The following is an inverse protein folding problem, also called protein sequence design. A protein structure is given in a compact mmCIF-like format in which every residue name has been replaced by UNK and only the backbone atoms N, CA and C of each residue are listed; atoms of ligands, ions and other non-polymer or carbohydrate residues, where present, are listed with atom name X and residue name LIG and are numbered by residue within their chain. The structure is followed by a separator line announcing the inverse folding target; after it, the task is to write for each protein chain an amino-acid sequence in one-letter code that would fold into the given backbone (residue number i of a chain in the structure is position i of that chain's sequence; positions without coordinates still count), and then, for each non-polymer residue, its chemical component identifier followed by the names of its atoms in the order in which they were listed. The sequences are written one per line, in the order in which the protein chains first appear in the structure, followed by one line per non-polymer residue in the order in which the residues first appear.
data_IF_198200320111
#
_entry.id   IF_198200320111
#
_cell.length_a   1.000
_cell.length_b   1.000
_cell.length_c   1.000
_cell.angle_alpha   90.00
_cell.angle_beta   90.00
_cell.angle_gamma   90.00
#
_symmetry.space_group_name_H-M   'P 1'
#
loop_
_entity.id
_entity.type
_entity.pdbx_description
1 polymer ?
#
# COMPACT_ATOMS: atom_id res chain seq x y z
N UNK A 1 59.63 -56.91 67.85
CA UNK A 1 59.11 -57.96 67.16
C UNK A 1 58.22 -57.62 66.43
N UNK A 2 57.19 -58.63 65.21
CA UNK A 2 56.71 -58.97 64.22
C UNK A 2 56.51 -57.47 63.66
N UNK A 3 56.53 -57.94 62.17
CA UNK A 3 55.44 -57.43 60.66
C UNK A 3 54.70 -56.25 60.91
N UNK A 4 54.81 -55.57 59.61
CA UNK A 4 55.11 -55.37 58.02
C UNK A 4 53.44 -55.22 57.00
N UNK A 5 53.83 -54.74 56.32
CA UNK A 5 52.73 -53.90 55.27
C UNK A 5 51.76 -53.10 55.38
N UNK A 6 51.64 -52.00 54.75
CA UNK A 6 51.03 -51.98 53.35
C UNK A 6 49.68 -52.19 53.21
N UNK A 7 48.80 -51.23 53.14
CA UNK A 7 47.46 -51.32 52.18
C UNK A 7 47.54 -50.10 51.64
N UNK A 8 47.25 -49.73 50.25
CA UNK A 8 46.35 -48.94 49.23
C UNK A 8 44.99 -48.76 49.31
N UNK A 9 44.51 -47.50 49.29
CA UNK A 9 43.29 -46.95 49.43
C UNK A 9 43.06 -45.70 48.71
N UNK A 10 43.08 -45.61 47.33
CA UNK A 10 42.53 -44.68 46.61
C UNK A 10 41.41 -44.72 46.66
N UNK A 11 40.68 -43.57 47.09
CA UNK A 11 39.33 -43.06 46.89
C UNK A 11 38.95 -41.80 47.17
N UNK A 12 39.08 -41.08 45.84
CA UNK A 12 38.94 -39.95 44.85
C UNK A 12 36.96 -40.18 45.09
N UNK A 13 36.40 -39.61 45.38
CA UNK A 13 34.63 -39.33 45.37
C UNK A 13 34.23 -37.77 45.20
N UNK A 14 33.72 -37.09 43.84
CA UNK A 14 33.33 -36.09 43.84
C UNK A 14 32.46 -35.64 44.51
N UNK A 15 32.64 -34.39 45.72
CA UNK A 15 31.54 -33.34 45.77
C UNK A 15 30.61 -33.69 44.25
N UNK A 16 29.43 -33.68 45.20
CA UNK A 16 28.10 -33.57 44.56
C UNK A 16 27.82 -31.96 44.21
N UNK A 17 27.92 -31.35 42.85
CA UNK A 17 27.16 -30.12 42.03
C UNK A 17 26.31 -30.36 41.95
N UNK A 18 25.39 -30.04 43.17
CA UNK A 18 23.70 -30.12 42.30
C UNK A 18 23.89 -28.76 41.41
N UNK A 19 23.55 -28.53 40.12
CA UNK A 19 23.56 -28.37 38.93
C UNK A 19 21.81 -27.96 39.29
N UNK A 20 21.55 -26.91 40.13
CA UNK A 20 20.00 -26.21 39.85
C UNK A 20 19.84 -25.78 38.55
N UNK A 21 19.41 -26.78 37.63
CA UNK A 21 18.86 -26.34 35.90
C UNK A 21 17.69 -25.34 36.55
N UNK A 22 17.52 -24.05 36.65
CA UNK A 22 16.52 -23.41 36.26
C UNK A 22 16.07 -23.45 35.27
N UNK A 23 15.28 -24.42 34.73
CA UNK A 23 14.61 -24.51 33.12
C UNK A 23 13.25 -23.68 33.64
N UNK A 24 13.61 -22.44 33.04
CA UNK A 24 12.70 -21.22 32.41
C UNK A 24 12.03 -21.89 31.58
N UNK A 25 11.11 -22.56 31.22
CA UNK A 25 10.21 -22.29 29.94
C UNK A 25 10.23 -21.46 29.68
N UNK A 26 11.15 -21.13 28.47
CA UNK A 26 11.17 -19.31 27.61
C UNK A 26 9.48 -19.85 27.16
N UNK A 27 9.00 -19.20 27.53
CA UNK A 27 7.54 -19.00 27.01
C UNK A 27 7.51 -17.64 27.41
N UNK A 28 8.49 -16.74 26.38
CA UNK A 28 8.56 -15.88 26.03
C UNK A 28 8.02 -15.54 24.50
N UNK A 29 6.65 -15.00 24.52
CA UNK A 29 6.02 -14.85 23.28
C UNK A 29 7.21 -13.77 22.87
N UNK A 30 7.78 -13.45 22.00
CA UNK A 30 8.38 -12.31 20.99
C UNK A 30 7.06 -12.15 20.39
N UNK A 31 5.70 -11.56 20.81
CA UNK A 31 4.39 -10.72 20.31
C UNK A 31 5.74 -9.30 19.63
N UNK A 32 6.68 -9.21 19.19
CA UNK A 32 7.54 -7.92 18.85
C UNK A 32 6.38 -6.93 18.36
N UNK A 33 6.00 -5.82 18.98
CA UNK A 33 5.05 -4.97 18.91
C UNK A 33 5.28 -4.78 17.27
N UNK A 34 4.21 -5.18 16.56
CA UNK A 34 4.37 -4.51 15.06
C UNK A 34 3.83 -2.79 14.84
N UNK A 35 3.63 -2.52 13.83
CA UNK A 35 2.65 -1.24 13.52
C UNK A 35 2.39 -1.39 12.00
N UNK A 36 1.31 -0.50 11.97
CA UNK A 36 0.57 -0.49 10.29
C UNK A 36 0.50 0.51 10.15
N UNK A 37 1.53 1.65 9.07
CA UNK A 37 0.64 2.60 8.11
C UNK A 37 0.51 2.74 7.02
N UNK A 38 -0.52 3.61 6.46
CA UNK A 38 -0.99 3.80 5.38
C UNK A 38 -0.96 5.04 5.08
N UNK A 39 -0.57 5.29 3.70
CA UNK A 39 -0.32 6.74 3.09
C UNK A 39 -1.07 6.47 1.67
N UNK A 40 -1.74 7.68 1.45
CA UNK A 40 -2.49 7.97 0.12
C UNK A 40 -1.58 9.07 -0.92
N UNK A 41 -2.04 8.26 -2.22
CA UNK A 41 -1.25 8.82 -3.18
C UNK A 41 -2.28 8.90 -4.24
N UNK A 42 -2.21 9.54 -5.41
CA UNK A 42 -3.37 9.55 -6.48
C UNK A 42 -2.40 9.60 -7.45
N UNK A 43 -3.60 8.77 -8.39
CA UNK A 43 -3.57 8.94 -10.17
C UNK A 43 -4.91 9.73 -10.69
N UNK A 44 -4.16 10.14 -11.49
CA UNK A 44 -4.41 11.68 -12.45
C UNK A 44 -5.76 11.37 -12.91
N UNK A 45 -7.06 12.53 -12.77
CA UNK A 45 -8.28 12.91 -13.57
C UNK A 45 -7.89 14.51 -14.75
N UNK A 46 -8.75 14.25 -15.09
CA UNK A 46 -8.92 15.72 -16.07
C UNK A 46 -10.21 16.49 -15.29
N UNK A 47 -10.00 16.76 -13.91
CA UNK A 47 -10.27 17.58 -13.03
C UNK A 47 -9.36 18.93 -12.41
N UNK A 48 -10.13 19.60 -11.57
CA UNK A 48 -9.15 21.03 -11.17
C UNK A 48 -9.11 20.47 -9.91
N UNK A 49 -10.37 19.74 -9.55
CA UNK A 49 -9.95 19.27 -7.95
C UNK A 49 -10.69 17.95 -7.55
N UNK A 50 -10.21 17.18 -6.85
CA UNK A 50 -11.15 15.91 -6.35
C UNK A 50 -11.29 15.47 -4.83
N UNK A 51 -12.03 15.98 -4.30
CA UNK A 51 -12.66 16.10 -2.51
C UNK A 51 -12.69 15.09 -2.08
N UNK A 52 -12.11 14.17 -1.17
CA UNK A 52 -12.71 13.05 -1.11
C UNK A 52 -12.74 13.23 0.89
N UNK A 53 -13.94 12.96 1.25
CA UNK A 53 -14.22 12.93 2.43
C UNK A 53 -13.83 11.53 3.08
N UNK A 54 -12.73 11.61 4.54
CA UNK A 54 -12.37 10.83 4.86
C UNK A 54 -12.92 10.72 6.58
N UNK A 55 -13.59 9.65 6.95
CA UNK A 55 -14.10 9.73 8.30
C UNK A 55 -13.43 8.61 9.33
N UNK A 56 -12.90 7.31 8.34
CA UNK A 56 -12.33 6.36 9.52
C UNK A 56 -11.26 5.47 8.64
N UNK A 57 -10.34 5.39 9.22
CA UNK A 57 -9.52 3.77 8.11
C UNK A 57 -9.58 3.03 8.93
N UNK A 58 -9.28 1.56 8.97
CA UNK A 58 -9.05 0.57 9.37
C UNK A 58 -8.57 -0.42 8.84
N UNK A 59 -7.93 -1.46 9.57
CA UNK A 59 -7.07 -3.02 8.97
C UNK A 59 -7.42 -4.00 9.72
N UNK A 60 -8.00 -4.91 8.60
CA UNK A 60 -8.07 -6.70 9.10
C UNK A 60 -7.01 -7.10 9.13
N UNK A 61 -6.45 -7.89 10.80
CA UNK A 61 -5.65 -8.61 10.61
C UNK A 61 -5.86 -10.21 11.12
N UNK A 62 -4.95 -10.53 10.55
CA UNK A 62 -5.28 -12.62 10.85
C UNK A 62 -3.77 -12.68 11.34
N UNK A 63 -4.43 -13.31 12.46
CA UNK A 63 -3.09 -13.82 13.54
C UNK A 63 -2.87 -15.52 13.33
N UNK A 64 -3.72 -16.14 12.49
CA UNK A 64 -3.60 -17.25 12.77
C UNK A 64 -1.69 -17.67 11.60
N UNK A 65 -1.36 -18.12 12.56
CA UNK A 65 -0.16 -18.39 11.83
C UNK A 65 -0.20 -19.41 10.54
N UNK A 66 -1.22 -20.47 10.62
CA UNK A 66 -1.42 -21.40 9.58
C UNK A 66 -1.64 -20.71 8.03
N UNK A 67 -2.31 -19.26 7.97
CA UNK A 67 -2.40 -18.69 7.11
C UNK A 67 -1.68 -17.91 6.69
N UNK A 68 -0.56 -17.37 7.18
CA UNK A 68 0.30 -15.93 7.21
C UNK A 68 0.71 -15.77 5.29
N UNK A 69 1.38 -16.95 4.98
CA UNK A 69 1.57 -17.14 3.50
C UNK A 69 0.45 -17.21 2.54
N UNK A 70 -0.58 -17.47 2.87
CA UNK A 70 -1.54 -17.83 2.17
C UNK A 70 -2.15 -16.27 1.61
N UNK A 71 -1.95 -15.88 0.58
CA UNK A 71 -2.78 -14.61 -0.10
C UNK A 71 -4.27 -15.14 -0.16
N UNK A 72 -4.59 -16.29 -0.83
CA UNK A 72 -6.01 -16.81 -1.02
C UNK A 72 -7.56 -17.12 0.20
N UNK A 73 -6.33 -17.50 1.39
CA UNK A 73 -6.94 -17.21 2.65
C UNK A 73 -8.50 -16.13 2.55
N UNK A 74 -7.77 -14.88 2.05
CA UNK A 74 -9.20 -13.87 2.25
C UNK A 74 -9.77 -13.73 0.97
N UNK A 75 -9.48 -14.14 0.10
CA UNK A 75 -10.97 -14.44 -1.04
C UNK A 75 -12.01 -15.04 0.03
N UNK A 76 -12.18 -15.43 0.68
CA UNK A 76 -13.32 -16.17 0.78
C UNK A 76 -14.15 -14.87 2.04
N UNK A 77 -13.51 -13.69 2.44
CA UNK A 77 -14.16 -13.00 3.38
C UNK A 77 -15.01 -11.83 2.50
N UNK A 78 -15.98 -12.01 2.89
CA UNK A 78 -17.02 -10.78 2.24
C UNK A 78 -17.01 -9.92 2.88
N UNK A 79 -17.61 -8.79 1.54
CA UNK A 79 -17.21 -7.39 1.76
C UNK A 79 -18.94 -6.83 3.10
N UNK A 80 -19.55 -7.82 2.32
CA UNK A 80 -21.31 -7.35 2.67
C UNK A 80 -21.54 -7.90 4.55
N UNK A 81 -20.69 -8.68 5.37
CA UNK A 81 -20.74 -8.73 6.63
C UNK A 81 -20.06 -8.18 7.42
N UNK A 82 -18.74 -7.82 6.83
CA UNK A 82 -17.73 -7.29 7.64
C UNK A 82 -17.88 -5.82 8.59
N UNK A 83 -19.16 -5.03 8.14
CA UNK A 83 -19.64 -3.67 9.04
C UNK A 83 -20.21 -4.28 10.41
N UNK A 84 -20.83 -5.50 9.87
CA UNK A 84 -21.50 -6.38 11.46
C UNK A 84 -20.98 -6.38 12.26
N UNK A 85 -19.89 -6.74 12.67
CA UNK A 85 -18.80 -6.98 13.55
C UNK A 85 -17.12 -6.56 13.43
N UNK A 86 -16.33 -6.69 14.90
CA UNK A 86 -15.53 -6.30 14.68
C UNK A 86 -14.16 -7.36 14.51
N UNK A 87 -15.05 -8.71 14.23
CA UNK A 87 -13.67 -9.96 14.45
C UNK A 87 -14.66 -11.21 13.67
N UNK A 88 -14.01 -11.72 12.42
CA UNK A 88 -14.61 -13.20 12.12
C UNK A 88 -13.56 -14.01 11.80
N UNK A 89 -13.70 -15.07 11.31
CA UNK A 89 -13.15 -16.07 10.67
C UNK A 89 -11.70 -15.94 9.61
N UNK A 90 -11.51 -14.41 9.45
CA UNK A 90 -10.76 -14.02 8.48
C UNK A 90 -9.89 -12.50 8.95
N UNK A 91 -10.24 -12.85 10.53
CA UNK A 91 -9.12 -11.76 11.35
C UNK A 91 -9.74 -10.46 12.12
N UNK A 92 -9.98 -9.82 12.82
CA UNK A 92 -9.89 -8.40 13.83
C UNK A 92 -9.71 -7.71 13.25
N UNK A 93 -10.91 -6.36 13.18
CA UNK A 93 -10.36 -5.01 12.88
C UNK A 93 -9.53 -4.07 13.67
N UNK A 94 -8.66 -3.31 13.35
CA UNK A 94 -7.90 -2.23 14.23
C UNK A 94 -8.51 -0.88 13.04
N UNK A 95 -8.54 -0.12 14.05
CA UNK A 95 -8.85 1.38 13.43
C UNK A 95 -7.33 1.71 13.83
N UNK A 96 -7.05 2.49 12.70
CA UNK A 96 -5.95 2.86 12.49
C UNK A 96 -6.36 4.70 13.64
N UNK A 97 -4.93 5.07 13.95
CA UNK A 97 -5.45 7.03 14.64
C UNK A 97 -5.06 7.24 13.34
N UNK A 98 -6.49 7.83 12.79
CA UNK A 98 -6.78 9.34 11.22
C UNK A 98 -7.07 10.47 11.82
N UNK A 99 -6.68 11.64 11.16
CA UNK A 99 -7.55 12.35 11.51
C UNK A 99 -8.37 13.14 10.24
N UNK A 100 -9.97 12.72 10.72
CA UNK A 100 -11.09 12.93 9.65
C UNK A 100 -10.93 14.35 9.21
N UNK A 101 -10.88 14.36 7.64
CA UNK A 101 -11.13 15.64 7.27
C UNK A 101 -11.05 15.41 5.35
N UNK A 102 -11.41 16.52 4.84
CA UNK A 102 -11.57 16.33 3.42
C UNK A 102 -10.16 16.59 2.41
N UNK A 103 -9.56 15.73 1.88
CA UNK A 103 -8.66 15.43 1.05
C UNK A 103 -8.68 15.78 -0.57
N UNK A 104 -8.07 16.76 -0.65
CA UNK A 104 -7.87 16.81 -2.83
C UNK A 104 -6.82 15.98 -2.76
N UNK A 105 -7.39 14.78 -3.23
CA UNK A 105 -6.23 13.71 -3.74
C UNK A 105 -5.79 13.85 -5.02
N UNK A 106 -6.21 14.99 -6.10
CA UNK A 106 -5.11 15.60 -7.00
C UNK A 106 -4.03 16.16 -6.71
N UNK A 107 -3.93 16.48 -5.36
CA UNK A 107 -2.76 17.36 -4.72
C UNK A 107 -1.64 15.87 -4.31
N UNK A 108 -2.20 14.76 -4.35
CA UNK A 108 -0.94 13.68 -4.12
C UNK A 108 -0.33 12.72 -5.24
N UNK A 109 -0.21 13.78 -5.95
CA UNK A 109 0.20 13.20 -8.05
C UNK A 109 2.18 13.47 -7.64
N UNK A 110 2.42 12.45 -8.79
CA UNK A 110 4.14 13.03 -9.02
C UNK A 110 4.59 12.58 -7.80
N UNK A 111 4.61 11.24 -7.11
CA UNK A 111 5.33 11.18 -6.03
C UNK A 111 5.04 11.84 -4.29
N UNK A 112 4.13 13.02 -4.64
CA UNK A 112 3.81 13.42 -3.10
C UNK A 112 2.55 12.37 -2.43
N UNK A 113 2.40 12.29 -1.16
CA UNK A 113 1.73 11.46 -0.68
C UNK A 113 1.27 12.33 1.06
N UNK A 114 0.05 11.62 1.62
CA UNK A 114 -0.66 11.79 2.83
C UNK A 114 -0.62 10.52 3.60
N UNK A 115 0.23 10.64 4.82
CA UNK A 115 -0.27 9.51 5.55
C UNK A 115 -1.82 9.85 6.14
N UNK A 116 -2.27 8.43 5.74
CA UNK A 116 -3.51 8.62 6.00
C UNK A 116 -3.83 8.04 7.66
N UNK A 117 -2.70 6.94 8.51
CA UNK A 117 -3.03 6.74 9.57
C UNK A 117 -2.27 5.85 10.02
N UNK A 118 -1.90 5.76 11.36
CA UNK A 118 -1.47 4.03 11.82
C UNK A 118 -2.15 3.97 13.03
N UNK A 119 -1.49 2.30 13.68
CA UNK A 119 -1.51 2.03 14.66
C UNK A 119 -0.68 0.36 14.93
N UNK A 120 -0.52 0.56 16.40
CA UNK A 120 0.40 -0.87 17.07
C UNK A 120 -0.63 -1.98 16.54
N UNK A 121 0.34 -2.86 16.04
CA UNK A 121 -0.48 -4.35 15.98
C UNK A 121 0.21 -5.64 16.72
N UNK A 122 -0.94 -6.39 17.61
CA UNK A 122 -0.11 -7.38 18.42
C UNK A 122 0.65 -8.83 17.39
N UNK A 123 1.40 -8.00 15.94
CA UNK A 123 1.49 -8.85 14.89
C UNK A 123 0.43 -9.72 14.33
N UNK A 124 0.88 -10.54 13.25
CA UNK A 124 -0.04 -11.14 12.47
C UNK A 124 -0.25 -10.59 10.90
N UNK A 125 -0.98 -11.05 10.36
CA UNK A 125 -1.19 -10.44 8.61
C UNK A 125 -2.00 -9.21 8.48
N UNK A 126 -1.80 -8.44 7.87
CA UNK A 126 -2.58 -7.24 7.51
C UNK A 126 -3.68 -7.94 6.18
N UNK A 127 -4.39 -8.37 6.16
CA UNK A 127 -5.63 -8.51 4.90
C UNK A 127 -6.47 -7.94 4.71
N UNK A 128 -7.05 -6.67 5.08
CA UNK A 128 -7.89 -5.81 4.10
C UNK A 128 -8.14 -4.24 4.65
N UNK A 129 -7.81 -3.31 4.43
CA UNK A 129 -8.06 -2.23 4.24
C UNK A 129 -9.41 -1.78 4.45
N UNK A 130 -9.94 -1.20 5.28
CA UNK A 130 -11.63 -0.43 5.44
C UNK A 130 -11.15 1.47 5.31
N UNK A 131 -11.86 1.57 4.29
CA UNK A 131 -11.98 3.55 4.63
C UNK A 131 -13.62 3.52 4.84
N UNK A 132 -13.76 4.30 5.80
CA UNK A 132 -14.75 4.70 5.66
C UNK A 132 -14.93 6.54 5.07
N UNK A 133 -16.19 6.66 4.30
CA UNK A 133 -16.39 8.19 3.49
C UNK A 133 -17.02 9.19 3.91
N UNK A 134 -17.05 10.05 4.07
CA UNK A 134 -18.25 11.36 4.73
C UNK A 134 -19.07 11.23 3.76
N UNK A 135 -20.09 12.65 3.75
CA UNK A 135 -20.85 12.89 2.77
C UNK A 135 -20.30 14.34 1.85
N UNK A 136 -19.08 14.76 2.40
CA UNK A 136 -19.04 15.79 1.65
C UNK A 136 -17.55 15.80 0.48
N UNK A 137 -17.79 14.74 -0.45
CA UNK A 137 -17.18 14.54 -1.21
C UNK A 137 -17.72 15.46 -2.57
N UNK A 138 -16.94 15.92 -3.09
CA UNK A 138 -17.04 16.79 -4.32
C UNK A 138 -16.02 16.95 -5.41
N UNK A 139 -15.70 17.40 -6.70
CA UNK A 139 -15.26 17.19 -7.92
C UNK A 139 -15.32 18.67 -8.31
N UNK A 140 -14.51 19.29 -8.67
CA UNK A 140 -14.52 20.68 -9.90
C UNK A 140 -13.54 19.97 -10.81
N UNK A 141 -14.63 20.84 -11.98
CA UNK A 141 -14.34 20.92 -13.51
C UNK A 141 -14.89 22.22 -13.85
N UNK A 142 -13.90 22.96 -14.48
CA UNK A 142 -13.84 23.98 -14.97
C UNK A 142 -14.29 25.36 -14.48
N UNK A 143 -13.79 25.26 -12.86
CA UNK A 143 -14.00 25.97 -11.81
C UNK A 143 -15.04 25.85 -11.28
N UNK A 144 -16.26 24.85 -11.59
CA UNK A 144 -17.38 24.50 -10.93
C UNK A 144 -17.47 23.78 -10.35
N UNK A 145 -17.77 23.75 -8.93
CA UNK A 145 -17.90 22.73 -7.83
C UNK A 145 -19.01 21.76 -8.17
N UNK A 146 -19.25 20.43 -8.09
CA UNK A 146 -20.22 19.54 -8.11
C UNK A 146 -20.05 18.46 -7.18
N UNK A 147 -21.17 17.89 -6.36
CA UNK A 147 -21.10 16.95 -5.50
C UNK A 147 -21.11 15.49 -5.80
N UNK A 148 -20.13 14.42 -5.24
CA UNK A 148 -20.14 12.96 -6.04
C UNK A 148 -21.41 12.29 -5.29
N UNK A 149 -21.76 12.08 -6.15
CA UNK A 149 -22.94 10.55 -5.34
C UNK A 149 -22.48 9.72 -5.24
N UNK A 150 -22.02 8.79 -4.00
CA UNK A 150 -21.27 7.67 -3.90
C UNK A 150 -22.07 6.52 -3.99
N UNK A 151 -21.77 6.13 -5.50
CA UNK A 151 -21.79 4.46 -6.22
C UNK A 151 -20.75 3.64 -5.34
N UNK A 152 -21.27 2.79 -4.58
CA UNK A 152 -20.39 1.75 -3.40
C UNK A 152 -21.60 0.78 -3.30
N UNK A 153 -20.83 -0.59 -3.07
CA UNK A 153 -21.38 -1.85 -2.85
C UNK A 153 -21.88 -2.30 -1.83
N UNK A 154 -21.83 -1.17 -0.78
CA UNK A 154 -21.67 -1.71 0.99
C UNK A 154 -21.64 -0.29 1.60
N UNK A 155 -22.98 0.55 2.10
CA UNK A 155 -23.08 1.77 2.61
C UNK A 155 -21.80 2.56 2.02
N UNK A 156 -20.93 3.10 3.01
CA UNK A 156 -20.13 4.25 3.05
C UNK A 156 -18.41 3.89 3.29
N UNK A 157 -18.51 2.46 2.81
CA UNK A 157 -17.38 1.89 3.03
C UNK A 157 -16.54 1.15 2.52
N UNK A 158 -15.58 1.72 1.69
CA UNK A 158 -14.50 0.90 0.66
C UNK A 158 -13.31 0.40 1.43
N UNK A 159 -13.40 -1.13 0.89
CA UNK A 159 -12.57 -2.42 1.29
C UNK A 159 -11.94 -2.43 -0.02
N UNK A 160 -10.54 -2.64 0.64
CA UNK A 160 -9.32 -3.25 -0.06
C UNK A 160 -8.48 -4.28 0.61
N UNK A 161 -8.37 -4.93 -1.03
CA UNK A 161 -8.05 -6.46 -0.47
C UNK A 161 -6.07 -6.42 0.08
N UNK A 162 -5.32 -6.92 0.63
CA UNK A 162 -4.46 -6.26 0.62
C UNK A 162 -3.67 -7.80 1.08
N UNK A 163 -2.58 -8.16 -0.23
CA UNK A 163 -2.07 -9.08 -0.76
C UNK A 163 -0.38 -8.82 -0.33
N UNK A 164 0.63 -9.91 -0.29
CA UNK A 164 2.13 -9.99 0.57
C UNK A 164 2.80 -8.85 -0.50
N UNK A 165 2.70 -9.02 -1.50
CA UNK A 165 3.46 -7.66 -2.40
C UNK A 165 3.29 -6.66 -2.05
N UNK A 166 1.92 -6.31 -1.43
CA UNK A 166 1.29 -4.50 -0.81
C UNK A 166 1.62 -4.16 0.15
N UNK A 167 2.58 -5.11 1.44
CA UNK A 167 2.91 -5.08 2.54
C UNK A 167 4.65 -4.88 2.29
N UNK A 168 4.90 -3.65 2.71
CA UNK A 168 6.56 -3.33 2.58
C UNK A 168 6.44 -3.74 3.98
N UNK A 169 7.78 -4.76 4.51
CA UNK A 169 8.34 -5.13 5.63
C UNK A 169 9.49 -4.60 5.86
N UNK A 170 9.16 -3.50 6.85
CA UNK A 170 10.84 -2.66 6.88
C UNK A 170 11.70 -3.05 8.15
N UNK A 171 13.08 -2.23 8.51
CA UNK A 171 13.83 -2.88 9.58
C UNK A 171 12.55 -2.33 11.18
N UNK A 172 12.55 -3.53 12.09
CA UNK A 172 11.68 -3.03 12.89
C UNK A 172 9.88 -3.48 11.90
N UNK A 173 9.69 -4.72 13.11
CA UNK A 173 8.05 -4.84 12.34
C UNK A 173 7.02 -4.30 11.86
N UNK A 174 7.33 -3.15 11.63
CA UNK A 174 6.04 -2.11 10.99
C UNK A 174 6.02 -2.30 9.43
N UNK A 175 4.13 -2.71 9.10
CA UNK A 175 3.94 -3.03 7.54
C UNK A 175 3.59 -1.16 7.35
N UNK A 176 4.10 -1.09 6.06
CA UNK A 176 3.85 -0.22 5.25
C UNK A 176 3.38 -0.04 3.75
N UNK A 177 1.58 0.58 4.12
CA UNK A 177 1.30 -0.31 2.49
C UNK A 177 0.59 1.81 2.02
N UNK A 178 0.82 1.78 0.71
CA UNK A 178 0.08 2.56 -0.14
C UNK A 178 -1.02 2.54 -0.30
N UNK A 179 -2.24 3.29 -0.67
CA UNK A 179 -3.27 3.36 -1.35
C UNK A 179 -3.35 4.51 -2.54
N UNK A 180 -3.08 4.01 -3.95
CA UNK A 180 -3.25 4.86 -4.88
C UNK A 180 -4.49 5.18 -5.25
N UNK A 181 -5.06 6.03 -5.26
CA UNK A 181 -6.60 6.58 -5.80
C UNK A 181 -6.51 6.71 -7.29
N UNK A 182 -7.21 5.96 -7.82
CA UNK A 182 -7.75 6.05 -9.19
C UNK A 182 -8.60 7.11 -9.72
N UNK A 183 -8.08 8.64 -9.90
CA UNK A 183 -9.13 9.47 -10.32
C UNK A 183 -10.29 9.04 -11.18
N UNK A 184 -9.69 8.95 -12.79
CA UNK A 184 -9.98 8.47 -13.86
C UNK A 184 -10.71 7.51 -14.11
N UNK A 185 -10.66 6.03 -12.95
CA UNK A 185 -11.82 5.40 -13.32
C UNK A 185 -12.45 5.59 -11.50
N UNK A 186 -12.72 6.37 -10.76
CA UNK A 186 -13.09 6.77 -9.49
C UNK A 186 -14.71 7.43 -9.75
N UNK A 187 -13.90 8.44 -10.97
CA UNK A 187 -14.88 9.80 -10.99
C UNK A 187 -15.53 9.47 -12.12
N UNK A 188 -17.54 9.22 -12.18
CA UNK A 188 -18.23 8.99 -13.52
C UNK A 188 -18.77 9.93 -13.51
N UNK A 189 -19.02 10.70 -15.16
CA UNK A 189 -19.95 11.59 -15.01
C UNK A 189 -21.06 10.93 -15.91
N UNK A 190 -22.23 11.24 -15.71
CA UNK A 190 -23.41 10.76 -16.79
C UNK A 190 -24.46 11.75 -16.66
N UNK A 191 -24.63 12.50 -17.53
CA UNK A 191 -25.81 13.62 -17.95
C UNK A 191 -25.18 14.92 -16.85
N UNK A 192 -24.59 14.99 -16.87
CA UNK A 192 -23.70 15.95 -16.05
C UNK A 192 -23.82 16.03 -14.36
N UNK A 193 -23.85 15.11 -14.28
CA UNK A 193 -24.35 14.33 -12.78
C UNK A 193 -22.95 13.67 -12.35
N UNK A 194 -22.57 13.76 -10.96
CA UNK A 194 -20.98 13.12 -11.06
C UNK A 194 -21.16 12.17 -9.78
N UNK A 195 -20.59 10.75 -10.07
CA UNK A 195 -20.84 9.62 -9.04
C UNK A 195 -18.98 9.57 -8.77
N UNK A 196 -19.24 8.90 -7.75
CA UNK A 196 -17.86 8.54 -6.77
C UNK A 196 -17.95 6.84 -6.96
N UNK A 197 -17.27 5.79 -7.45
CA UNK A 197 -16.98 4.88 -7.56
C UNK A 197 -15.79 4.29 -7.08
N UNK A 198 -15.25 4.66 -6.14
CA UNK A 198 -13.69 4.20 -5.58
C UNK A 198 -13.00 2.90 -6.18
N UNK A 199 -11.82 3.69 -6.70
CA UNK A 199 -11.20 2.43 -7.04
C UNK A 199 -10.05 2.80 -6.82
N UNK A 200 -9.18 1.91 -5.56
CA UNK A 200 -7.96 2.53 -5.36
C UNK A 200 -6.84 1.17 -5.16
N UNK A 201 -5.54 1.01 -5.28
CA UNK A 201 -4.80 0.22 -5.69
C UNK A 201 -3.66 -0.10 -4.59
N UNK A 202 -4.16 -0.88 -3.72
CA UNK A 202 -2.69 -0.87 -3.03
C UNK A 202 -1.30 -1.36 -3.36
N UNK A 203 -0.52 -0.71 -3.02
CA UNK A 203 1.44 -1.41 -3.31
C UNK A 203 2.20 -0.71 -1.98
N UNK A 204 3.43 -1.21 -2.48
CA UNK A 204 4.01 -0.66 -1.45
C UNK A 204 5.69 -0.16 -2.32
N UNK A 205 6.63 0.50 -1.69
CA UNK A 205 7.63 0.81 -2.59
C UNK A 205 8.73 -0.42 -2.70
N UNK A 206 8.99 -1.13 -1.61
CA UNK A 206 9.84 -2.57 -1.72
C UNK A 206 9.46 -3.25 -2.70
N UNK A 207 8.26 -3.59 -3.07
CA UNK A 207 7.80 -4.47 -4.02
C UNK A 207 7.39 -3.91 -5.26
N UNK A 208 7.17 -3.05 -5.30
CA UNK A 208 7.15 -2.48 -7.02
C UNK A 208 8.16 -1.26 -7.19
N UNK A 209 8.24 -1.22 -8.64
CA UNK A 209 9.00 -0.44 -9.20
C UNK A 209 8.09 1.04 -9.61
N UNK A 210 9.51 2.07 -9.70
CA UNK A 210 8.76 3.25 -10.00
C UNK A 210 9.38 3.96 -11.30
N UNK A 211 8.52 4.69 -12.66
CA UNK A 211 9.23 5.35 -13.44
C UNK A 211 8.72 7.05 -13.18
N UNK A 212 9.79 7.28 -13.71
CA UNK A 212 9.63 9.26 -13.47
C UNK A 212 10.71 9.17 -14.52
N UNK A 213 10.17 11.36 -15.01
CA UNK A 213 11.25 11.52 -16.44
C UNK A 213 10.57 12.91 -16.59
N UNK A 214 10.97 13.20 -17.38
CA UNK A 214 10.40 14.98 -17.87
C UNK A 214 9.85 14.96 -19.32
N UNK A 215 8.86 15.62 -19.66
CA UNK A 215 8.20 15.64 -21.03
C UNK A 215 7.94 17.08 -21.10
N UNK A 216 8.74 17.59 -22.52
CA UNK A 216 8.68 19.07 -23.30
C UNK A 216 7.80 19.44 -24.15
N UNK A 217 7.40 20.40 -24.43
CA UNK A 217 7.46 21.69 -23.75
C UNK A 217 6.10 21.47 -22.58
N UNK A 218 5.98 22.66 -22.00
CA UNK A 218 5.13 22.36 -20.95
C UNK A 218 3.85 22.70 -21.35
N UNK A 219 3.61 22.88 -22.56
CA UNK A 219 2.38 23.52 -23.26
C UNK A 219 1.67 22.49 -24.11
N UNK A 220 2.68 21.35 -24.17
CA UNK A 220 1.73 20.30 -24.63
C UNK A 220 1.02 19.59 -24.49
N UNK A 221 0.88 19.91 -22.72
CA UNK A 221 -0.21 19.55 -21.50
C UNK A 221 -0.30 18.38 -21.65
N UNK A 222 0.94 17.09 -21.57
CA UNK A 222 1.51 16.28 -21.69
C UNK A 222 0.39 14.97 -21.05
N UNK A 223 0.26 13.81 -21.34
CA UNK A 223 -0.38 12.78 -20.62
C UNK A 223 0.49 11.35 -20.86
N UNK A 224 1.28 11.10 -19.85
CA UNK A 224 1.92 9.96 -19.82
C UNK A 224 1.22 8.63 -19.53
N UNK A 225 1.36 7.59 -20.47
CA UNK A 225 0.60 6.43 -20.37
C UNK A 225 1.83 5.38 -20.11
N UNK A 226 1.46 4.50 -19.38
CA UNK A 226 2.42 3.02 -19.02
C UNK A 226 1.62 2.35 -19.29
N UNK A 227 2.02 0.63 -20.00
CA UNK A 227 1.52 -0.13 -20.49
C UNK A 227 2.13 -1.55 -20.00
N UNK A 228 1.95 -2.40 -19.42
CA UNK A 228 2.72 -4.07 -19.94
C UNK A 228 2.11 -4.47 -20.72
N UNK A 229 0.95 -4.34 -21.77
CA UNK A 229 0.52 -5.17 -22.92
C UNK A 229 -0.36 -6.47 -21.88
N UNK A 230 -0.47 -6.52 -21.26
CA UNK A 230 -0.96 -7.82 -20.53
C UNK A 230 -1.93 -6.91 -19.26
N UNK A 231 -2.42 -6.28 -19.78
CA UNK A 231 -3.78 -5.52 -19.43
C UNK A 231 -3.40 -4.55 -17.59
N UNK A 232 -2.18 -4.21 -17.70
CA UNK A 232 -1.58 -3.24 -16.55
C UNK A 232 -1.78 -1.48 -17.51
N UNK A 233 -2.27 -1.22 -16.76
CA UNK A 233 -2.20 0.30 -17.10
C UNK A 233 -1.98 1.27 -16.00
N UNK A 234 -1.27 2.25 -16.19
CA UNK A 234 -0.95 3.67 -15.37
C UNK A 234 -1.01 4.74 -16.26
N UNK A 235 -1.64 5.71 -15.53
CA UNK A 235 -1.04 7.55 -15.96
C UNK A 235 -0.63 7.86 -15.41
N UNK A 236 0.17 9.35 -15.83
CA UNK A 236 0.58 10.67 -14.79
C UNK A 236 0.46 11.74 -15.68
N UNK A 237 -0.29 12.77 -14.74
CA UNK A 237 -0.09 14.28 -15.81
C UNK A 237 1.31 14.86 -15.19
N UNK A 238 2.30 14.79 -16.10
CA UNK A 238 3.21 15.81 -15.75
C UNK A 238 2.89 17.14 -14.80
N UNK A 239 4.05 17.57 -14.07
CA UNK A 239 3.71 18.78 -13.25
C UNK A 239 3.83 20.35 -14.06
N UNK A 240 3.56 21.36 -13.48
CA UNK A 240 3.76 22.30 -14.56
C UNK A 240 5.52 22.60 -15.54
N UNK A 241 6.65 21.98 -14.63
CA UNK A 241 7.76 21.97 -15.20
C UNK A 241 7.90 21.12 -15.95
N UNK A 242 6.98 19.94 -16.77
CA UNK A 242 6.81 18.64 -16.82
C UNK A 242 7.14 17.12 -16.42
N UNK A 243 7.92 17.53 -14.85
CA UNK A 243 8.00 16.33 -14.54
C UNK A 243 7.00 15.20 -14.37
N UNK A 244 7.07 13.91 -14.21
CA UNK A 244 6.50 12.99 -14.08
C UNK A 244 6.77 11.80 -13.07
N UNK A 245 6.05 10.82 -12.37
CA UNK A 245 6.30 9.99 -11.53
C UNK A 245 5.17 9.10 -11.28
N UNK A 246 5.45 8.12 -11.82
CA UNK A 246 4.05 6.78 -12.05
C UNK A 246 4.61 5.69 -10.50
N UNK A 247 4.19 5.38 -9.65
CA UNK A 247 4.54 4.69 -8.64
C UNK A 247 4.14 3.32 -8.52
N UNK A 248 3.91 2.40 -7.39
CA UNK A 248 3.08 1.01 -7.81
C UNK A 248 3.50 0.23 -8.56
N UNK A 249 4.70 0.22 -9.89
CA UNK A 249 4.30 -0.71 -10.55
C UNK A 249 4.46 -2.35 -11.04
N UNK A 250 4.47 -3.21 -11.28
CA UNK A 250 4.91 -4.32 -11.08
C UNK A 250 5.99 -4.70 -11.69
N UNK A 251 7.62 -5.08 -11.08
CA UNK A 251 8.63 -5.74 -11.76
C UNK A 251 7.64 -6.32 -13.42
N UNK A 252 8.80 -5.80 -14.57
CA UNK A 252 8.19 -6.17 -16.00
C UNK A 252 8.80 -5.16 -16.97
N UNK A 253 8.24 -5.32 -17.95
CA UNK A 253 8.96 -3.86 -19.04
C UNK A 253 7.49 -3.89 -19.64
N UNK A 254 7.92 -2.47 -20.09
CA UNK A 254 6.51 -1.66 -20.09
C UNK A 254 6.77 -0.49 -21.68
N UNK A 255 5.74 -0.66 -22.15
CA UNK A 255 5.66 0.60 -23.09
C UNK A 255 5.06 2.31 -22.45
N UNK A 256 5.85 3.19 -22.53
CA UNK A 256 5.42 4.10 -22.37
C UNK A 256 4.88 5.28 -23.49
N UNK A 257 4.14 5.85 -23.35
CA UNK A 257 3.49 6.42 -24.60
C UNK A 257 3.17 8.14 -23.94
N UNK A 258 3.60 9.05 -24.61
CA UNK A 258 4.06 10.38 -24.39
C UNK A 258 2.62 11.04 -25.20
N UNK A 259 1.39 11.76 -24.62
CA UNK A 259 0.67 12.36 -25.75
C UNK A 259 0.52 13.88 -25.52
N UNK A 260 0.45 14.28 -26.77
CA UNK A 260 0.13 15.93 -25.80
C UNK A 260 -1.37 16.52 -26.91
N UNK A 261 -1.67 17.35 -26.59
CA UNK A 261 -2.93 18.28 -27.13
C UNK A 261 -2.47 18.71 -28.78
N UNK A 262 -3.22 18.23 -29.55
CA UNK A 262 -2.54 18.88 -31.02
C UNK A 262 -2.19 20.48 -31.05
N UNK A 263 -1.48 20.51 -31.66
CA UNK A 263 -0.34 19.71 -32.94
C UNK A 263 0.67 18.91 -32.41
N UNK A 264 1.19 18.71 -31.15
CA UNK A 264 1.66 17.41 -30.31
C UNK A 264 1.69 16.31 -31.25
N UNK A 265 2.59 15.68 -31.49
CA UNK A 265 2.53 14.41 -32.27
C UNK A 265 2.69 13.75 -31.38
N UNK A 266 2.17 12.38 -30.39
CA UNK A 266 2.34 11.14 -29.34
C UNK A 266 3.92 10.70 -29.89
N UNK A 267 4.48 10.30 -28.98
CA UNK A 267 6.07 9.23 -29.32
C UNK A 267 5.89 8.61 -28.20
N UNK A 268 6.30 7.14 -28.28
CA UNK A 268 6.27 5.94 -27.86
C UNK A 268 7.62 5.34 -27.37
N UNK A 269 8.02 5.35 -25.96
CA UNK A 269 9.16 4.69 -25.51
C UNK A 269 9.03 2.93 -25.07
N UNK A 270 9.33 1.89 -25.79
CA UNK A 270 8.99 0.46 -25.76
C UNK A 270 10.49 0.27 -25.11
N UNK A 271 9.84 -1.41 -24.82
CA UNK A 271 11.20 -1.87 -23.79
C UNK A 271 11.91 -1.32 -22.15
N UNK A 272 10.64 -0.48 -21.31
CA UNK A 272 11.25 0.37 -20.35
C UNK A 272 11.15 -0.79 -19.08
N UNK A 273 12.52 -1.35 -19.02
CA UNK A 273 12.23 -2.58 -17.37
C UNK A 273 11.83 -1.67 -16.39
N UNK A 274 10.80 -2.23 -15.66
CA UNK A 274 10.66 -1.31 -13.95
C UNK A 274 11.48 -2.85 -13.20
N UNK A 275 12.03 -2.11 -12.30
CA UNK A 275 12.31 -3.32 -11.65
C UNK A 275 11.79 -2.90 -9.46
N UNK A 276 11.29 -4.09 -8.89
CA UNK A 276 10.59 -4.11 -7.87
C UNK A 276 11.97 -2.93 -6.52
N UNK A 277 11.38 -1.86 -5.75
CA UNK A 277 12.40 -0.88 -5.04
C UNK A 277 13.12 -0.46 -5.54
N UNK A 278 13.44 -0.20 -7.32
CA UNK A 278 13.54 0.64 -8.09
C UNK A 278 13.24 1.92 -8.40
N UNK A 279 13.57 3.43 -9.39
CA UNK A 279 13.01 4.10 -9.92
C UNK A 279 14.00 4.26 -11.66
N UNK A 280 13.18 3.38 -12.70
CA UNK A 280 13.55 3.47 -14.12
C UNK A 280 13.60 5.05 -14.32
N UNK A 281 14.72 5.66 -14.21
CA UNK A 281 14.76 7.37 -14.84
C UNK A 281 14.68 7.44 -16.23
N UNK A 282 13.57 8.34 -16.65
CA UNK A 282 13.47 8.90 -18.30
C UNK A 282 14.46 9.86 -18.60
N UNK A 283 14.92 9.58 -19.81
CA UNK A 283 15.49 10.98 -20.68
C UNK A 283 14.49 11.82 -20.79
N UNK A 284 14.92 12.96 -20.65
CA UNK A 284 13.37 14.16 -21.44
C UNK A 284 13.36 13.68 -22.23
N UNK A 285 11.94 14.17 -22.74
CA UNK A 285 11.42 13.53 -23.65
C UNK A 285 10.67 14.95 -24.46
N UNK A 286 10.90 15.21 -25.62
CA UNK A 286 10.52 16.66 -26.82
C UNK A 286 9.36 15.99 -27.72
N UNK A 287 7.95 16.70 -27.12
CA UNK A 287 7.32 16.09 -28.24
C UNK A 287 7.08 16.88 -29.56
N UNK A 288 7.02 16.87 -30.39
CA UNK A 288 6.92 17.31 -31.87
C UNK A 288 5.91 17.93 -32.08
N UNK A 289 6.28 18.80 -33.17
CA UNK A 289 4.61 19.16 -33.68
C UNK A 289 4.12 18.83 -35.28
#
# INVERSE_FOLDING_TARGET
MKRIHFSFGLSLLLLAFTLVFSACSKSGADESSSSVALYLTDGPGEFDAVNIDIQKVEVKVDTNRAHKNDDNFGRGDNDNDDHLGRSDAFGFWVDLNVTPGVIDVLTLRNGIEQKLGEAGISGGTVRKVRITLGSNNTVVKNGVTYNLTLFNPVNNYVYIPIFDKHRERGIGNGIKVWMDFDVASSIVEVNGQFFLKPVIRPFCNANFGTVAGTVKPAEAKAVVRISDGAGFNAVALPNREGNYKLRGLPDGTYTVTFEGIAPYIAQTKTNVVVKKGETTKLETVTLLK
#
